data_IF_864529051868
#
_entry.id   IF_864529051868
#
_cell.length_a   1.000
_cell.length_b   1.000
_cell.length_c   1.000
_cell.angle_alpha   90.00
_cell.angle_beta   90.00
_cell.angle_gamma   90.00
#
_symmetry.space_group_name_H-M   'P 1'
#
loop_
_entity.id
_entity.type
_entity.pdbx_description
1 polymer ?
#
# COMPACT_ATOMS: atom_id res chain seq x y z
N UNK A 1 18.55 2.22 22.46
CA UNK A 1 17.42 1.36 22.56
C UNK A 1 16.30 1.69 21.36
N UNK A 2 15.92 0.53 21.30
CA UNK A 2 15.00 0.62 19.67
C UNK A 2 13.65 0.62 20.65
N UNK A 3 12.68 1.48 20.65
CA UNK A 3 11.36 1.14 21.35
C UNK A 3 10.09 0.72 20.13
N UNK A 4 9.87 -0.57 20.20
CA UNK A 4 8.58 -0.87 19.47
C UNK A 4 7.31 0.07 19.31
N UNK A 5 6.98 0.50 18.32
CA UNK A 5 5.61 1.41 18.51
C UNK A 5 4.61 0.77 18.04
N UNK A 6 4.56 -0.57 17.50
CA UNK A 6 3.32 -1.25 16.99
C UNK A 6 3.80 -2.39 17.02
N UNK A 7 2.71 -3.42 17.95
CA UNK A 7 2.96 -5.11 17.74
C UNK A 7 2.68 -5.43 16.20
N UNK A 8 2.21 -6.91 16.24
CA UNK A 8 1.66 -7.89 14.88
C UNK A 8 0.54 -7.31 15.02
N UNK A 9 -0.34 -7.11 16.58
CA UNK A 9 -1.84 -7.38 16.73
C UNK A 9 -2.60 -5.47 16.30
N UNK A 10 -1.36 -5.02 16.50
CA UNK A 10 -1.64 -3.44 16.29
C UNK A 10 -1.77 -2.77 14.93
N UNK A 11 -0.44 -3.57 14.25
CA UNK A 11 -0.42 -3.42 12.82
C UNK A 11 -1.87 -4.16 12.23
N UNK A 12 -2.12 -5.26 12.55
CA UNK A 12 -3.29 -6.18 11.94
C UNK A 12 -4.55 -5.40 12.15
N UNK A 13 -4.69 -4.69 13.38
CA UNK A 13 -5.91 -4.07 13.70
C UNK A 13 -6.28 -2.71 12.70
N UNK A 14 -5.30 -1.84 12.59
CA UNK A 14 -4.79 -0.83 12.28
C UNK A 14 -5.46 -1.35 10.49
N UNK A 15 -4.40 -2.44 9.95
CA UNK A 15 -4.80 -2.45 8.38
C UNK A 15 -6.56 -2.64 8.33
N UNK A 16 -6.95 -4.00 9.10
CA UNK A 16 -8.51 -3.52 9.16
C UNK A 16 -9.53 -2.33 9.18
N UNK A 17 -8.92 -1.30 10.20
CA UNK A 17 -9.55 0.06 10.38
C UNK A 17 -9.40 0.05 9.01
N UNK A 18 -8.14 0.96 8.87
CA UNK A 18 -8.24 1.58 7.33
C UNK A 18 -8.77 1.05 6.38
N UNK A 19 -8.88 -0.14 6.30
CA UNK A 19 -9.92 -1.13 5.35
C UNK A 19 -11.27 -0.93 4.72
N UNK A 20 -12.39 -1.00 6.55
CA UNK A 20 -13.29 0.05 6.68
C UNK A 20 -13.64 0.86 6.22
N UNK A 21 -12.63 1.86 6.56
CA UNK A 21 -12.68 3.84 6.57
C UNK A 21 -12.32 3.62 4.95
N UNK A 22 -11.51 2.92 4.42
CA UNK A 22 -11.85 3.33 2.84
C UNK A 22 -12.86 3.24 2.15
N UNK A 23 -13.60 1.78 2.67
CA UNK A 23 -14.54 1.55 1.82
C UNK A 23 -15.58 2.26 2.40
N UNK A 24 -16.02 2.31 3.51
CA UNK A 24 -17.22 3.86 3.55
C UNK A 24 -16.77 5.26 3.31
N UNK A 25 -15.46 5.59 2.70
CA UNK A 25 -15.50 6.86 2.38
C UNK A 25 -15.88 6.56 0.89
N UNK A 26 -15.52 5.88 -0.01
CA UNK A 26 -15.67 5.15 -1.25
C UNK A 26 -17.25 4.56 -1.67
N UNK A 27 -17.56 4.12 -0.58
CA UNK A 27 -19.48 3.60 -1.14
C UNK A 27 -19.02 2.18 -1.79
N UNK A 28 -18.26 1.61 -1.39
CA UNK A 28 -17.95 0.17 -1.55
C UNK A 28 -16.54 0.10 -2.64
N UNK A 29 -16.76 -0.34 -3.73
CA UNK A 29 -15.25 -0.76 -4.10
C UNK A 29 -15.77 -0.36 -5.79
N UNK A 30 -16.32 0.09 -6.61
CA UNK A 30 -16.90 -0.15 -8.04
C UNK A 30 -16.16 0.55 -8.48
N UNK A 31 -15.14 2.26 -8.37
CA UNK A 31 -14.65 2.68 -8.47
C UNK A 31 -13.30 3.28 -7.84
N UNK A 32 -12.93 1.86 -7.02
CA UNK A 32 -11.66 1.53 -6.34
C UNK A 32 -10.33 0.74 -6.76
N UNK A 33 -9.19 1.54 -6.41
CA UNK A 33 -8.00 0.65 -7.17
C UNK A 33 -7.03 1.15 -5.74
N UNK A 34 -5.90 0.62 -5.50
CA UNK A 34 -4.55 0.80 -4.35
C UNK A 34 -3.80 0.61 -5.09
N UNK A 35 -2.52 1.73 -5.02
CA UNK A 35 -1.18 1.59 -5.56
C UNK A 35 -0.30 1.84 -4.51
N UNK A 36 0.77 0.63 -4.16
CA UNK A 36 1.92 0.09 -3.13
C UNK A 36 3.02 1.05 -3.94
N UNK A 37 3.51 1.88 -3.16
CA UNK A 37 4.72 2.86 -3.46
C UNK A 37 5.76 1.71 -3.19
N UNK A 38 6.67 1.30 -3.86
CA UNK A 38 7.72 0.60 -3.41
C UNK A 38 8.57 1.10 -1.99
N UNK A 39 9.20 0.58 -1.43
CA UNK A 39 9.32 -1.15 -1.47
C UNK A 39 7.71 -1.85 -0.51
N UNK A 40 8.28 -1.52 1.09
CA UNK A 40 6.89 -1.81 1.53
C UNK A 40 5.46 -1.29 1.44
N UNK A 41 5.38 -0.68 0.48
CA UNK A 41 3.90 0.08 0.26
C UNK A 41 2.88 -1.48 -0.55
N UNK A 42 3.91 -1.80 -1.43
CA UNK A 42 2.99 -2.82 -2.04
C UNK A 42 2.64 -3.92 -1.35
N UNK A 43 3.46 -4.50 0.29
CA UNK A 43 3.09 -5.76 0.85
C UNK A 43 1.62 -4.88 1.81
N UNK A 44 1.86 -3.55 1.56
CA UNK A 44 0.53 -3.20 2.80
C UNK A 44 -0.89 -2.82 1.67
N UNK A 45 -0.84 -2.31 0.58
CA UNK A 45 -1.63 -1.98 -0.76
C UNK A 45 -1.92 -4.11 -0.46
N UNK A 46 -1.75 -4.86 -0.61
CA UNK A 46 -2.39 -6.10 -0.99
C UNK A 46 -2.52 -6.95 0.35
N UNK A 47 -1.99 -6.14 1.32
CA UNK A 47 -2.92 -6.68 2.65
C UNK A 47 -4.31 -5.63 2.80
N UNK A 48 -4.02 -4.58 2.19
CA UNK A 48 -5.45 -3.84 2.67
C UNK A 48 -6.61 -4.41 1.51
N UNK A 49 -5.95 -4.57 0.16
CA UNK A 49 -7.16 -5.47 -0.89
C UNK A 49 -7.43 -6.33 -0.13
N UNK A 50 -6.38 -7.81 0.24
CA UNK A 50 -6.82 -8.80 0.87
C UNK A 50 -7.82 -8.38 2.30
N UNK A 51 -7.90 -7.36 3.06
CA UNK A 51 -8.52 -7.65 4.04
C UNK A 51 -10.09 -6.48 3.49
N UNK A 52 -10.40 -5.75 2.31
CA UNK A 52 -11.06 -5.33 1.64
C UNK A 52 -12.18 -6.96 0.77
N UNK A 53 -11.12 -7.61 0.70
CA UNK A 53 -12.28 -9.02 -0.07
C UNK A 53 -12.91 -9.56 0.91
N UNK A 54 -12.01 -9.66 2.27
CA UNK A 54 -12.63 -10.46 3.05
C UNK A 54 -14.14 -9.11 3.89
N UNK A 55 -14.16 -8.01 3.49
CA UNK A 55 -15.30 -7.27 4.24
C UNK A 55 -16.61 -7.16 2.75
N UNK A 56 -16.07 -6.98 1.75
CA UNK A 56 -16.95 -6.81 0.52
C UNK A 56 -16.65 -8.09 -0.55
N UNK A 57 -17.37 -8.48 -1.01
CA UNK A 57 -16.79 -10.04 -1.74
C UNK A 57 -16.52 -10.21 -3.44
N UNK A 58 -15.92 -8.30 -3.59
CA UNK A 58 -14.95 -8.52 -5.08
C UNK A 58 -13.49 -7.88 -4.64
N UNK A 59 -13.18 -7.81 -5.66
CA UNK A 59 -11.84 -7.54 -5.21
C UNK A 59 -11.56 -6.07 -6.00
N UNK A 60 -10.48 -5.65 -5.03
CA UNK A 60 -9.42 -4.29 -5.60
C UNK A 60 -8.66 -4.54 -5.97
N UNK A 61 -7.98 -4.17 -7.58
CA UNK A 61 -6.93 -3.80 -8.18
C UNK A 61 -5.83 -3.27 -7.16
N UNK A 62 -4.59 -3.43 -7.41
CA UNK A 62 -3.36 -3.23 -6.63
C UNK A 62 -2.48 -3.30 -7.80
N UNK A 63 -1.89 -1.99 -8.22
CA UNK A 63 -0.87 -1.38 -9.19
C UNK A 63 0.50 -0.83 -7.77
N UNK A 64 1.69 -1.08 -8.48
CA UNK A 64 3.00 -0.67 -8.08
C UNK A 64 3.62 0.70 -8.86
N UNK A 65 4.03 1.58 -8.01
CA UNK A 65 4.70 2.68 -8.50
C UNK A 65 6.06 2.63 -8.13
N UNK A 66 7.15 3.19 -8.47
CA UNK A 66 8.25 3.19 -8.42
C UNK A 66 8.34 4.89 -8.34
N UNK A 67 8.86 5.20 -7.12
CA UNK A 67 9.19 6.67 -6.77
C UNK A 67 10.61 6.67 -7.06
N UNK A 68 11.58 6.18 -7.67
CA UNK A 68 13.08 5.85 -7.40
C UNK A 68 13.60 7.19 -7.88
N UNK A 69 12.72 7.50 -9.34
CA UNK A 69 13.40 8.62 -9.76
C UNK A 69 12.91 10.23 -9.62
N UNK A 70 11.73 10.29 -8.87
CA UNK A 70 11.06 11.37 -8.47
C UNK A 70 11.21 12.07 -6.96
N UNK A 71 11.94 11.42 -6.32
CA UNK A 71 12.76 11.37 -4.88
C UNK A 71 13.51 12.70 -5.23
N UNK A 72 13.51 13.57 -4.61
CA UNK A 72 14.24 14.81 -4.24
C UNK A 72 15.49 14.77 -4.28
N UNK A 73 15.79 13.70 -2.82
CA UNK A 73 16.50 12.75 -2.06
C UNK A 73 17.70 12.00 -2.64
N UNK A 74 17.92 11.54 -4.31
CA UNK A 74 18.15 10.61 -5.06
C UNK A 74 19.80 10.66 -5.17
N UNK A 75 20.41 12.33 -4.96
CA UNK A 75 21.61 12.50 -5.09
C UNK A 75 22.27 12.24 -3.89
N UNK A 76 21.58 12.16 -2.77
CA UNK A 76 22.21 11.47 -1.07
C UNK A 76 21.77 10.13 -0.87
N UNK A 77 20.96 9.62 -1.46
CA UNK A 77 20.16 8.05 -0.71
C UNK A 77 20.72 6.71 -1.55
N UNK A 78 21.85 6.76 -2.51
CA UNK A 78 23.34 5.73 -3.11
C UNK A 78 23.06 6.00 -4.48
N UNK A 79 24.64 5.65 -4.96
CA UNK A 79 24.84 6.01 -6.50
C UNK A 79 24.40 4.29 -7.12
N UNK A 80 23.53 3.56 -6.60
CA UNK A 80 23.04 2.22 -7.13
C UNK A 80 21.85 1.99 -7.09
N UNK A 81 20.90 3.23 -6.82
CA UNK A 81 19.30 2.78 -7.28
C UNK A 81 18.57 2.55 -8.18
N UNK A 82 18.13 1.67 -8.43
CA UNK A 82 17.70 0.33 -9.21
C UNK A 82 16.45 0.84 -9.36
N UNK A 83 16.08 1.95 -10.17
CA UNK A 83 14.89 1.93 -11.04
C UNK A 83 14.30 0.82 -11.55
N UNK A 84 12.87 0.50 -10.85
CA UNK A 84 12.14 -0.85 -11.27
C UNK A 84 10.94 -0.04 -12.12
N UNK A 85 10.18 -1.36 -12.16
CA UNK A 85 8.63 -0.88 -13.30
C UNK A 85 7.36 -0.26 -12.61
N UNK A 86 7.10 0.46 -12.45
CA UNK A 86 5.68 1.04 -12.37
C UNK A 86 4.55 0.22 -13.12
N UNK A 87 3.83 -0.50 -12.27
CA UNK A 87 2.56 -1.39 -13.16
C UNK A 87 1.60 -1.16 -12.42
N UNK A 88 0.16 -0.46 -13.50
CA UNK A 88 -1.05 0.07 -12.35
C UNK A 88 -1.58 -0.70 -13.96
N UNK A 89 -2.25 -2.05 -14.36
CA UNK A 89 -2.75 -2.65 -15.63
C UNK A 89 -4.47 -2.09 -15.04
N UNK A 90 -4.83 -1.03 -15.09
CA UNK A 90 -5.98 -0.85 -14.76
C UNK A 90 -6.49 0.46 -14.72
#
# INVERSE_FOLDING_TARGET
MAVQIMDAQAIQRAITRISHEILERNKGIENLALVGIRTRGVFLAERLASCIKKIDEGSVPVGIMDITLYRDDIATTSPQSVVRTTEIPF
#
